data_IF_894592767007
#
_entry.id   IF_894592767007
#
_cell.length_a   1.000
_cell.length_b   1.000
_cell.length_c   1.000
_cell.angle_alpha   90.00
_cell.angle_beta   90.00
_cell.angle_gamma   90.00
#
_symmetry.space_group_name_H-M   'P 1'
#
loop_
_entity.id
_entity.type
_entity.pdbx_description
1 polymer ?
#
# COMPACT_ATOMS: atom_id res chain seq x y z
N UNK A 1 11.77 11.10 -13.45
CA UNK A 1 11.95 9.79 -14.11
C UNK A 1 12.86 9.17 -13.38
N UNK A 2 13.10 7.88 -13.05
CA UNK A 2 14.52 7.00 -12.58
C UNK A 2 14.70 5.95 -13.90
N UNK A 3 15.94 6.64 -14.08
CA UNK A 3 16.89 5.96 -15.15
C UNK A 3 16.81 4.25 -15.16
N UNK A 4 17.12 3.96 -13.87
CA UNK A 4 16.57 2.55 -13.19
C UNK A 4 15.86 2.06 -14.22
N UNK A 5 14.26 2.46 -13.38
CA UNK A 5 12.79 1.80 -14.52
C UNK A 5 13.31 1.95 -15.90
N UNK A 6 13.53 2.79 -16.76
CA UNK A 6 13.68 2.57 -18.14
C UNK A 6 14.80 1.67 -18.20
N UNK A 7 15.49 1.23 -17.89
CA UNK A 7 16.62 0.09 -18.30
C UNK A 7 16.02 -1.27 -17.40
N UNK A 8 15.06 -1.01 -16.43
CA UNK A 8 14.29 -2.21 -16.45
C UNK A 8 13.28 -2.51 -17.49
N UNK A 9 12.35 -1.32 -18.12
CA UNK A 9 11.31 -1.95 -18.62
C UNK A 9 12.12 -2.15 -20.68
N UNK A 10 13.11 -1.52 -20.73
CA UNK A 10 14.26 -2.81 -21.80
C UNK A 10 14.63 -3.90 -21.72
N UNK A 11 14.44 -4.65 -20.44
CA UNK A 11 14.58 -5.62 -20.23
C UNK A 11 13.35 -6.68 -20.38
N UNK A 12 12.03 -5.92 -19.84
CA UNK A 12 10.99 -6.38 -20.01
C UNK A 12 10.52 -7.03 -22.11
N UNK A 13 10.92 -5.49 -22.43
CA UNK A 13 11.07 -5.47 -23.83
C UNK A 13 11.48 -6.43 -24.48
N UNK A 14 12.84 -6.59 -24.34
CA UNK A 14 13.71 -7.27 -24.62
C UNK A 14 12.92 -8.63 -24.51
N UNK A 15 12.86 -9.03 -23.26
CA UNK A 15 12.36 -10.64 -22.72
C UNK A 15 11.39 -11.08 -23.50
N UNK A 16 10.20 -10.20 -24.19
CA UNK A 16 8.48 -10.28 -24.92
C UNK A 16 9.11 -10.95 -26.48
N UNK A 17 10.34 -10.01 -26.92
CA UNK A 17 10.68 -10.04 -27.98
C UNK A 17 11.31 -11.23 -27.99
N UNK A 18 11.91 -11.58 -27.01
CA UNK A 18 13.13 -12.76 -27.32
C UNK A 18 12.24 -14.47 -27.44
N UNK A 19 10.84 -13.99 -27.03
CA UNK A 19 10.00 -15.16 -27.04
C UNK A 19 8.65 -14.79 -27.58
N UNK A 20 9.29 -13.92 -28.90
CA UNK A 20 8.29 -13.68 -30.27
C UNK A 20 6.79 -13.35 -29.90
N UNK A 21 6.51 -12.68 -28.80
CA UNK A 21 5.47 -12.25 -28.25
C UNK A 21 4.91 -10.54 -28.38
N UNK A 22 3.75 -10.56 -29.26
CA UNK A 22 3.14 -8.69 -29.43
C UNK A 22 2.81 -8.78 -27.67
N UNK A 23 2.48 -7.21 -27.88
CA UNK A 23 1.87 -6.62 -26.82
C UNK A 23 0.18 -7.33 -26.90
N UNK A 24 -0.07 -6.87 -27.70
CA UNK A 24 -1.47 -7.79 -28.05
C UNK A 24 -1.56 -9.03 -27.19
N UNK A 25 -0.50 -10.20 -27.69
CA UNK A 25 -0.51 -11.46 -26.71
C UNK A 25 -0.37 -11.56 -25.35
N UNK A 26 0.62 -10.49 -25.16
CA UNK A 26 0.73 -10.12 -23.62
C UNK A 26 -0.60 -9.73 -22.81
N UNK A 27 -1.39 -9.13 -23.78
CA UNK A 27 -2.36 -8.12 -22.88
C UNK A 27 -3.44 -9.31 -22.91
N UNK A 28 -3.80 -10.00 -23.91
CA UNK A 28 -4.72 -11.62 -23.82
C UNK A 28 -3.89 -12.44 -22.78
N UNK A 29 -3.00 -12.88 -22.17
CA UNK A 29 -2.10 -13.70 -21.65
C UNK A 29 -2.81 -13.18 -19.82
N UNK A 30 -2.37 -11.32 -19.88
CA UNK A 30 -2.13 -10.53 -18.37
C UNK A 30 -3.51 -10.47 -18.28
N UNK A 31 -4.16 -10.34 -18.96
CA UNK A 31 -5.36 -8.74 -18.93
C UNK A 31 -5.21 -7.70 -18.48
N UNK A 32 -3.70 -7.48 -18.76
CA UNK A 32 -3.32 -5.63 -18.68
C UNK A 32 -2.99 -5.66 -20.06
N UNK A 33 -3.50 -3.96 -20.22
CA UNK A 33 -4.01 -3.25 -21.19
C UNK A 33 -2.87 -2.84 -21.96
N UNK A 34 -2.60 -3.08 -23.08
CA UNK A 34 -1.41 -2.82 -24.05
C UNK A 34 -0.45 -1.45 -23.79
N UNK A 35 -1.60 -0.64 -23.44
CA UNK A 35 -0.54 0.81 -22.92
C UNK A 35 0.17 0.72 -21.94
N UNK A 36 -0.61 -0.24 -20.84
CA UNK A 36 0.33 -0.03 -19.25
C UNK A 36 1.39 -0.74 -19.61
N UNK A 37 1.52 -2.12 -20.83
CA UNK A 37 2.70 -2.74 -21.17
C UNK A 37 3.78 -1.86 -21.72
N UNK A 38 3.36 -1.61 -22.82
CA UNK A 38 4.20 -0.29 -23.47
C UNK A 38 4.68 0.76 -22.52
N UNK A 39 3.90 1.07 -21.31
CA UNK A 39 4.46 2.32 -20.37
C UNK A 39 5.83 1.71 -19.57
N UNK A 40 5.25 0.11 -18.97
CA UNK A 40 6.31 -0.41 -18.58
C UNK A 40 7.77 -0.92 -18.91
N UNK A 41 7.51 -1.15 -20.20
CA UNK A 41 8.65 -1.16 -21.73
C UNK A 41 9.43 0.27 -21.41
N UNK A 42 8.40 1.32 -21.70
CA UNK A 42 9.49 2.19 -21.47
C UNK A 42 9.91 3.65 -19.91
N UNK A 43 9.61 2.66 -19.10
CA UNK A 43 9.60 2.73 -17.58
C UNK A 43 8.75 4.12 -17.28
N UNK A 44 7.54 4.48 -17.81
CA UNK A 44 6.67 5.36 -18.18
C UNK A 44 5.45 5.20 -16.55
N UNK A 45 4.86 4.09 -16.36
CA UNK A 45 4.48 3.43 -15.56
C UNK A 45 3.59 4.45 -14.68
N UNK A 46 4.73 4.64 -14.04
CA UNK A 46 4.60 5.61 -12.74
C UNK A 46 3.76 7.07 -13.50
N UNK A 47 3.68 7.68 -14.34
CA UNK A 47 3.48 8.60 -15.06
C UNK A 47 1.78 8.48 -14.94
N UNK A 48 1.23 7.32 -15.61
CA UNK A 48 -0.06 6.77 -16.03
C UNK A 48 -0.59 6.24 -14.48
N UNK A 49 -0.07 5.86 -13.30
CA UNK A 49 -0.75 4.53 -12.14
C UNK A 49 0.09 5.32 -10.88
N UNK A 50 -1.14 5.12 -10.09
CA UNK A 50 -0.62 5.07 -8.81
C UNK A 50 0.08 3.92 -8.42
N UNK A 51 1.21 3.97 -7.95
CA UNK A 51 2.23 3.33 -7.47
C UNK A 51 2.44 1.99 -6.91
N UNK A 52 1.04 1.78 -6.56
CA UNK A 52 0.57 0.13 -5.91
C UNK A 52 0.16 -0.52 -6.60
N UNK A 53 -0.28 0.17 -8.33
CA UNK A 53 -0.80 -0.78 -9.32
C UNK A 53 0.25 -0.68 -10.24
N UNK A 54 1.40 0.40 -10.61
CA UNK A 54 2.28 -0.09 -11.21
C UNK A 54 3.29 -1.30 -10.56
N UNK A 55 3.11 -1.04 -9.30
CA UNK A 55 3.91 -2.34 -8.82
C UNK A 55 3.77 -4.29 -9.37
N UNK A 56 1.79 -3.80 -8.78
CA UNK A 56 1.36 -4.95 -9.35
C UNK A 56 1.48 -5.63 -10.71
N UNK A 57 0.96 -4.79 -11.86
CA UNK A 57 1.44 -4.83 -12.83
C UNK A 57 2.94 -5.24 -13.26
N UNK A 58 3.85 -4.48 -12.99
CA UNK A 58 5.32 -4.54 -13.51
C UNK A 58 5.20 -6.40 -12.76
N UNK A 59 4.91 -7.10 -11.35
CA UNK A 59 4.86 -8.22 -11.30
C UNK A 59 4.30 -9.08 -11.83
N UNK A 60 3.23 -8.75 -12.15
CA UNK A 60 2.46 -9.94 -13.15
C UNK A 60 2.79 -10.09 -14.78
N UNK A 61 3.67 -8.93 -15.18
CA UNK A 61 4.09 -9.41 -16.61
C UNK A 61 5.58 -10.04 -16.43
N UNK A 62 6.32 -9.49 -15.35
CA UNK A 62 7.24 -10.14 -15.23
C UNK A 62 7.27 -11.93 -14.93
N UNK A 63 6.41 -12.28 -14.09
CA UNK A 63 5.67 -13.56 -13.70
C UNK A 63 5.66 -13.76 -15.37
N UNK A 64 5.10 -13.49 -16.47
CA UNK A 64 4.48 -13.77 -17.68
C UNK A 64 5.42 -14.20 -18.43
N UNK A 65 6.20 -13.18 -18.48
CA UNK A 65 7.97 -13.20 -19.29
C UNK A 65 8.99 -13.96 -18.26
N UNK A 66 8.29 -14.98 -17.44
CA UNK A 66 9.37 -15.50 -16.71
C UNK A 66 10.53 -14.89 -15.83
N UNK A 67 10.27 -13.42 -15.97
CA UNK A 67 11.36 -13.00 -14.89
C UNK A 67 11.24 -12.69 -13.84
N UNK A 68 12.57 -13.52 -12.65
CA UNK A 68 12.36 -13.21 -11.35
C UNK A 68 12.41 -11.76 -10.71
N UNK A 69 11.16 -11.15 -10.27
CA UNK A 69 11.15 -9.78 -9.87
C UNK A 69 11.60 -9.36 -8.80
N UNK A 70 11.38 -10.54 -7.72
CA UNK A 70 11.62 -10.58 -6.63
C UNK A 70 13.15 -10.17 -6.61
N UNK A 71 14.16 -11.27 -7.33
CA UNK A 71 15.67 -10.91 -7.42
C UNK A 71 15.92 -9.48 -7.92
N UNK A 72 14.60 -9.14 -9.25
CA UNK A 72 15.22 -7.45 -9.97
C UNK A 72 14.93 -6.60 -8.84
N UNK A 73 13.91 -6.42 -7.84
CA UNK A 73 13.59 -5.45 -6.77
C UNK A 73 15.00 -5.47 -6.18
N UNK A 74 15.42 -6.83 -5.26
CA UNK A 74 16.33 -6.64 -4.66
C UNK A 74 17.69 -6.30 -4.82
N UNK A 75 18.13 -5.91 -6.35
CA UNK A 75 19.23 -5.71 -7.34
C UNK A 75 18.87 -4.59 -7.56
N UNK A 76 17.86 -3.93 -8.49
CA UNK A 76 17.24 -2.61 -8.36
C UNK A 76 16.31 -1.21 -7.57
N UNK A 77 16.68 -1.62 -6.24
CA UNK A 77 15.79 -1.11 -5.12
C UNK A 77 15.39 0.34 -5.25
N UNK A 78 16.09 1.45 -6.20
CA UNK A 78 16.15 2.49 -6.71
C UNK A 78 14.85 2.82 -7.71
N UNK A 79 14.71 1.81 -8.21
CA UNK A 79 13.54 1.51 -9.61
C UNK A 79 12.86 1.56 -9.11
N UNK A 80 12.12 0.64 -7.82
CA UNK A 80 10.77 0.64 -7.29
C UNK A 80 11.01 1.71 -6.24
N UNK A 81 11.75 2.41 -5.99
CA UNK A 81 11.07 3.68 -4.87
C UNK A 81 10.39 4.46 -5.98
N UNK A 82 9.00 4.04 -5.99
CA UNK A 82 7.24 4.36 -6.32
C UNK A 82 7.26 5.21 -5.02
N UNK A 83 7.27 6.78 -5.75
CA UNK A 83 6.68 8.00 -5.30
C UNK A 83 4.99 7.37 -5.32
N UNK A 84 4.60 7.36 -3.66
CA UNK A 84 2.96 7.40 -3.47
C UNK A 84 2.73 5.66 -3.05
N UNK A 85 2.75 4.94 -2.27
CA UNK A 85 2.47 4.47 -1.91
C UNK A 85 1.11 4.26 -0.80
N UNK A 86 0.75 5.74 -0.42
CA UNK A 86 -0.11 6.52 -0.07
C UNK A 86 -0.84 7.45 -1.02
N UNK A 87 -1.59 6.26 -1.63
CA UNK A 87 -2.88 7.01 -2.98
C UNK A 87 -3.97 6.32 -2.41
N UNK A 88 -4.95 6.95 -1.44
CA UNK A 88 -6.49 6.68 -1.59
C UNK A 88 -6.98 5.98 -2.95
N UNK A 89 -7.41 4.67 -2.87
CA UNK A 89 -8.06 4.46 -4.07
C UNK A 89 -9.49 5.11 -4.33
N UNK A 90 -9.11 6.23 -5.26
CA UNK A 90 -10.45 6.45 -6.10
C UNK A 90 -10.48 5.90 -7.33
N UNK A 91 -10.88 4.38 -7.13
CA UNK A 91 -12.04 3.75 -8.42
C UNK A 91 -13.39 3.10 -7.49
N UNK A 92 -14.17 3.86 -8.70
CA UNK A 92 -15.48 4.18 -8.28
C UNK A 92 -16.23 2.32 -7.83
N UNK A 93 -15.71 1.67 -8.05
CA UNK A 93 -16.28 0.67 -6.71
C UNK A 93 -16.49 1.28 -5.89
N UNK A 94 -17.71 1.58 -5.10
CA UNK A 94 -18.38 2.18 -3.85
C UNK A 94 -17.14 1.86 -2.80
N UNK A 95 -15.96 2.24 -2.35
CA UNK A 95 -14.95 2.35 -1.24
C UNK A 95 -15.62 1.63 -0.41
N UNK A 96 -15.25 -0.17 -0.37
CA UNK A 96 -14.66 -0.38 0.92
C UNK A 96 -14.06 0.59 1.71
N UNK A 97 -14.76 1.74 2.44
CA UNK A 97 -13.84 2.88 3.27
C UNK A 97 -12.90 1.93 4.59
N UNK A 98 -11.70 1.81 3.71
CA UNK A 98 -10.54 1.48 5.06
C UNK A 98 -10.71 2.25 5.48
N UNK A 99 -11.65 1.96 6.97
CA UNK A 99 -11.32 2.57 7.97
C UNK A 99 -10.08 3.27 8.53
N UNK A 100 -9.15 4.29 8.02
CA UNK A 100 -7.82 4.39 8.06
C UNK A 100 -7.89 4.39 9.54
N UNK A 101 -7.08 3.76 10.61
CA UNK A 101 -7.56 3.90 11.99
C UNK A 101 -6.18 4.43 11.97
N UNK A 102 -6.21 6.02 11.74
CA UNK A 102 -5.20 6.99 12.20
C UNK A 102 -5.66 6.73 14.42
N UNK A 103 -5.46 5.42 14.53
CA UNK A 103 -5.06 5.25 15.85
C UNK A 103 -3.66 5.58 16.25
N UNK A 104 -3.12 6.10 15.58
CA UNK A 104 -1.83 6.76 16.61
C UNK A 104 -1.84 7.62 17.75
N UNK A 105 -2.92 7.63 17.81
CA UNK A 105 -3.52 8.81 19.15
C UNK A 105 -4.01 7.68 20.22
N UNK A 106 -2.96 7.63 21.81
CA UNK A 106 -3.10 7.32 22.40
C UNK A 106 -4.78 6.53 23.15
N UNK A 107 -4.97 5.36 22.67
CA UNK A 107 -6.49 5.34 22.82
C UNK A 107 -6.81 4.99 24.53
N UNK A 108 -6.13 4.77 25.44
CA UNK A 108 -6.41 4.56 26.90
C UNK A 108 -6.73 5.63 27.41
N UNK A 109 -6.68 6.94 27.08
CA UNK A 109 -6.49 8.36 27.59
C UNK A 109 -8.23 8.58 28.40
N UNK A 110 -9.31 8.08 27.37
CA UNK A 110 -10.23 7.90 27.39
C UNK A 110 -10.75 7.17 29.06
N UNK A 111 -10.49 5.88 29.19
CA UNK A 111 -10.53 5.14 30.06
C UNK A 111 -9.50 5.29 31.28
N UNK A 112 -8.67 6.31 31.33
CA UNK A 112 -7.92 6.88 32.45
C UNK A 112 -8.60 7.70 33.54
N UNK A 113 -10.06 8.61 32.99
CA UNK A 113 -10.51 9.94 33.44
C UNK A 113 -11.24 8.91 34.26
N UNK A 114 -12.26 8.08 33.55
CA UNK A 114 -13.20 7.23 34.03
C UNK A 114 -12.69 6.20 35.20
N UNK A 115 -11.25 6.02 35.61
CA UNK A 115 -10.75 5.58 36.55
C UNK A 115 -10.31 6.11 37.59
N UNK A 116 -10.19 7.46 37.20
CA UNK A 116 -9.84 8.45 38.28
C UNK A 116 -10.76 8.89 39.14
N UNK A 117 -12.04 9.55 38.30
CA UNK A 117 -13.29 9.77 38.94
C UNK A 117 -14.08 8.38 39.15
N UNK A 118 -13.72 7.64 39.14
CA UNK A 118 -14.08 6.33 39.89
C UNK A 118 -13.59 6.16 41.39
N UNK A 119 -12.15 6.10 41.51
CA UNK A 119 -11.41 6.44 42.80
C UNK A 119 -11.94 7.67 43.68
N UNK A 120 -11.89 8.94 43.00
CA UNK A 120 -12.59 9.97 43.37
C UNK A 120 -13.71 9.99 44.40
N UNK A 121 -14.77 8.90 43.58
CA UNK A 121 -15.86 8.79 44.37
C UNK A 121 -16.03 7.65 45.23
N UNK A 122 -15.02 6.39 45.46
CA UNK A 122 -15.05 6.40 46.22
C UNK A 122 -14.50 6.71 47.60
N UNK A 123 -13.59 7.26 47.26
CA UNK A 123 -12.57 8.33 48.57
C UNK A 123 -13.57 9.03 49.14
N UNK A 124 -14.59 9.69 48.26
CA UNK A 124 -15.51 10.68 48.93
C UNK A 124 -16.74 10.09 49.92
N UNK A 125 -17.21 8.77 49.02
CA UNK A 125 -18.14 8.02 49.78
C UNK A 125 -17.34 7.38 51.47
N UNK A 126 -16.31 7.24 51.38
CA UNK A 126 -15.60 6.19 52.66
C UNK A 126 -15.60 7.93 53.27
N UNK A 127 -15.24 9.11 52.92
CA UNK A 127 -15.12 10.03 54.05
C UNK A 127 -16.44 10.84 54.55
N UNK A 128 -17.63 10.58 53.69
CA UNK A 128 -18.94 10.89 54.03
C UNK A 128 -19.87 9.52 55.03
N UNK A 129 -18.91 8.48 54.64
CA UNK A 129 -19.44 7.33 55.63
C UNK A 129 -18.69 7.75 57.26
N UNK A 130 -17.49 8.72 56.99
CA UNK A 130 -16.46 8.41 58.34
C UNK A 130 -17.40 9.88 58.65
N UNK A 131 -17.56 10.63 58.10
CA UNK A 131 -18.26 11.74 59.07
C UNK A 131 -19.87 11.61 59.28
N UNK A 132 -20.45 10.85 59.09
CA UNK A 132 -21.46 9.91 59.29
C UNK A 132 -21.43 9.16 60.79
N UNK A 133 -20.46 9.01 61.06
CA UNK A 133 -20.17 8.00 61.61
C UNK A 133 -20.68 6.43 61.81
N UNK A 134 -20.96 6.04 60.28
CA UNK A 134 -21.31 4.75 59.84
C UNK A 134 -20.30 3.63 59.99
N UNK A 135 -18.73 4.41 60.12
CA UNK A 135 -17.43 3.24 59.63
C UNK A 135 -16.68 4.08 60.87
#
# INVERSE_FOLDING_TARGET
>A
MSQELKKLGESFRKKREEMQLTLKEAENSTSIRCSFLQAIEEGTINDFLAGVYSLGFIKQYAGFLGLDIEKIMKEHPQAFRMRGLDHDFHYGIGTLEMRSSLSGGIKWLPNLLWIGGGAGVIVLAYYFAKAVGIL
#
